data_IF_560718790411
#
_entry.id   IF_560718790411
#
_cell.length_a   1.000
_cell.length_b   1.000
_cell.length_c   1.000
_cell.angle_alpha   90.00
_cell.angle_beta   90.00
_cell.angle_gamma   90.00
#
_symmetry.space_group_name_H-M   'P 1'
#
loop_
_entity.id
_entity.type
_entity.pdbx_description
1 polymer ?
#
# COMPACT_ATOMS: atom_id res chain seq x y z
N UNK A 1 24.14 40.63 18.29
CA UNK A 1 23.43 40.08 19.27
C UNK A 1 23.62 38.90 18.87
N UNK A 2 24.34 37.35 19.10
CA UNK A 2 24.20 36.73 18.38
C UNK A 2 22.54 35.47 18.95
N UNK A 3 22.13 34.87 17.99
CA UNK A 3 21.28 33.69 18.31
C UNK A 3 21.85 32.68 17.87
N UNK A 4 22.29 31.75 17.12
CA UNK A 4 22.26 30.24 16.33
C UNK A 4 20.69 29.76 16.67
N UNK A 5 20.60 28.98 16.08
CA UNK A 5 19.37 27.62 16.17
C UNK A 5 19.74 26.98 14.78
N UNK A 6 20.53 26.14 14.70
CA UNK A 6 20.75 25.20 15.57
C UNK A 6 20.36 24.27 15.33
N UNK A 7 20.12 22.85 14.63
CA UNK A 7 20.25 21.42 14.76
C UNK A 7 19.05 20.89 14.27
N UNK A 8 19.08 20.07 13.02
CA UNK A 8 18.53 18.63 12.99
C UNK A 8 19.08 18.25 11.86
N UNK A 9 20.39 17.67 12.63
CA UNK A 9 21.10 16.45 11.81
C UNK A 9 20.57 15.29 12.94
N UNK A 10 19.82 14.54 11.82
CA UNK A 10 19.65 13.15 12.42
C UNK A 10 19.36 11.94 11.39
N UNK A 11 21.05 11.89 11.00
CA UNK A 11 21.47 10.26 11.19
C UNK A 11 20.14 9.27 10.46
N UNK A 12 20.88 8.61 9.22
CA UNK A 12 21.81 7.62 9.75
C UNK A 12 21.36 6.38 9.17
N UNK A 13 19.83 5.82 8.77
CA UNK A 13 19.44 4.99 8.49
C UNK A 13 19.92 3.91 7.61
N UNK A 14 19.80 2.89 7.47
CA UNK A 14 20.48 1.85 6.37
C UNK A 14 18.94 1.47 5.53
N UNK A 15 19.12 0.99 4.49
CA UNK A 15 17.85 0.83 3.69
C UNK A 15 16.93 0.15 3.66
N UNK A 16 16.65 -0.56 4.85
CA UNK A 16 15.89 -1.61 5.31
C UNK A 16 14.67 -2.19 6.45
N UNK A 17 14.48 -0.54 7.00
CA UNK A 17 13.16 -1.12 7.98
C UNK A 17 12.23 -0.25 7.66
N UNK A 18 10.72 -0.30 8.24
CA UNK A 18 9.52 -0.20 8.20
C UNK A 18 9.57 1.27 8.62
N UNK A 19 10.65 1.60 9.68
CA UNK A 19 10.20 2.55 10.34
C UNK A 19 10.82 3.98 9.41
N UNK A 20 11.65 3.36 8.45
CA UNK A 20 11.49 4.45 7.17
C UNK A 20 10.63 5.11 6.12
N UNK A 21 9.36 3.86 6.11
CA UNK A 21 8.19 3.87 5.37
C UNK A 21 7.55 4.69 6.41
N UNK A 22 7.17 4.53 8.06
CA UNK A 22 6.13 5.44 8.45
C UNK A 22 6.60 6.68 8.51
N UNK A 23 7.71 6.95 8.42
CA UNK A 23 8.36 8.63 8.28
C UNK A 23 8.18 9.20 7.52
N UNK A 24 7.88 8.60 6.58
CA UNK A 24 7.50 9.07 5.04
C UNK A 24 6.04 9.13 4.47
N UNK A 25 5.75 8.18 5.37
CA UNK A 25 3.98 8.87 5.16
C UNK A 25 3.67 9.99 6.13
N UNK A 26 4.17 9.77 7.26
CA UNK A 26 3.85 10.93 8.18
C UNK A 26 4.21 12.17 7.42
N UNK A 27 5.26 12.39 7.16
CA UNK A 27 5.74 13.60 6.44
C UNK A 27 4.61 13.83 5.44
N UNK A 28 4.19 13.12 4.57
CA UNK A 28 3.19 13.25 3.61
C UNK A 28 1.95 13.23 3.71
N UNK A 29 1.35 12.88 4.96
CA UNK A 29 0.05 13.17 5.20
C UNK A 29 -0.09 14.11 6.00
N UNK A 30 0.76 14.76 6.34
CA UNK A 30 1.05 16.78 7.49
C UNK A 30 1.49 17.79 6.17
N UNK A 31 1.66 17.39 5.31
CA UNK A 31 1.72 17.58 3.81
C UNK A 31 0.51 17.68 2.99
N UNK A 32 -0.18 16.99 3.17
CA UNK A 32 -1.88 16.36 2.36
C UNK A 32 -2.37 17.37 3.17
N UNK A 33 -2.65 17.06 4.83
CA UNK A 33 -3.38 18.17 4.98
C UNK A 33 -2.95 19.63 5.20
N UNK A 34 -2.35 20.08 5.02
CA UNK A 34 -1.65 21.71 5.04
C UNK A 34 -1.94 22.28 3.52
N UNK A 35 -2.27 21.42 2.35
CA UNK A 35 -1.38 21.98 1.07
C UNK A 35 -2.52 21.23 0.13
N UNK A 36 -3.32 20.13 0.46
CA UNK A 36 -3.83 19.55 -0.75
C UNK A 36 -5.50 19.62 -0.52
N UNK A 37 -5.86 21.04 0.29
CA UNK A 37 -7.08 21.33 0.23
C UNK A 37 -7.99 20.06 0.77
N UNK A 38 -8.36 18.75 1.42
CA UNK A 38 -8.69 18.54 1.59
C UNK A 38 -9.84 18.90 2.28
N UNK A 39 -10.96 18.21 2.11
CA UNK A 39 -12.71 18.22 3.13
C UNK A 39 -12.45 18.50 4.34
N UNK A 40 -11.74 17.12 4.85
CA UNK A 40 -11.11 17.30 6.15
C UNK A 40 -10.21 16.53 6.32
N UNK A 41 -9.79 17.08 7.75
CA UNK A 41 -7.88 16.06 8.17
C UNK A 41 -7.83 14.73 8.00
N UNK A 42 -6.98 14.54 7.43
CA UNK A 42 -6.39 13.01 7.20
C UNK A 42 -5.77 12.70 8.17
N UNK A 43 -6.32 11.32 9.13
CA UNK A 43 -5.88 11.17 10.46
C UNK A 43 -4.79 9.89 10.04
N UNK A 44 -3.65 10.67 10.36
CA UNK A 44 -2.28 9.52 10.44
C UNK A 44 -2.67 8.62 11.32
N UNK A 45 -3.39 8.29 12.31
CA UNK A 45 -2.99 7.36 13.47
C UNK A 45 -4.33 5.99 12.90
N UNK A 46 -5.66 6.51 11.83
CA UNK A 46 -6.14 5.47 11.45
C UNK A 46 -5.58 4.64 10.14
N UNK A 47 -4.40 5.54 9.61
CA UNK A 47 -4.57 5.48 7.90
C UNK A 47 -2.61 4.62 8.01
N UNK A 48 -2.39 5.05 8.84
CA UNK A 48 -0.75 4.57 9.08
C UNK A 48 -0.76 2.61 9.22
N UNK A 49 -0.84 1.93 9.74
CA UNK A 49 -0.66 0.66 9.90
C UNK A 49 -1.13 0.44 8.14
N UNK A 50 -2.42 0.37 7.53
CA UNK A 50 -2.43 -0.15 6.31
C UNK A 50 -1.16 0.40 5.26
N UNK A 51 -1.43 1.59 5.71
CA UNK A 51 -0.30 2.44 4.61
C UNK A 51 1.29 1.88 4.54
N UNK A 52 1.36 1.41 5.88
CA UNK A 52 2.94 1.04 6.46
C UNK A 52 2.92 -1.07 5.43
N UNK A 53 1.73 -1.34 5.98
CA UNK A 53 1.40 -3.09 5.63
C UNK A 53 1.47 -3.12 4.18
N UNK A 54 0.49 -1.74 3.26
CA UNK A 54 0.61 -1.72 2.04
C UNK A 54 2.33 -1.68 1.38
N UNK A 55 3.04 -1.20 1.94
CA UNK A 55 4.70 -1.03 1.53
C UNK A 55 4.89 0.23 0.63
N UNK A 56 5.58 0.98 1.00
CA UNK A 56 6.30 2.27 -0.06
C UNK A 56 5.44 2.48 -1.35
N UNK A 57 5.67 1.86 -2.13
CA UNK A 57 5.18 2.12 -4.00
C UNK A 57 3.77 2.30 -3.49
N UNK A 58 3.01 1.30 -2.46
CA UNK A 58 1.49 1.47 -2.57
C UNK A 58 0.99 2.41 -2.06
N UNK A 59 1.76 2.53 -0.64
CA UNK A 59 1.14 3.56 0.07
C UNK A 59 1.44 5.14 -0.86
N UNK A 60 2.57 5.21 -1.50
CA UNK A 60 2.56 6.74 -1.92
C UNK A 60 1.78 6.87 -3.08
N UNK A 61 1.27 6.01 -3.71
CA UNK A 61 0.51 6.04 -4.66
C UNK A 61 -1.22 5.84 -4.50
N UNK A 62 -1.84 5.42 -3.40
CA UNK A 62 -2.85 5.63 -2.56
C UNK A 62 -2.39 7.34 -1.96
N UNK A 63 -1.92 7.81 -1.17
CA UNK A 63 -2.04 9.35 -0.88
C UNK A 63 -1.79 9.85 -2.26
N UNK A 64 -1.44 9.79 -3.26
CA UNK A 64 -1.36 10.56 -4.72
C UNK A 64 -3.31 10.42 -5.15
N UNK A 65 -3.15 9.80 -5.26
CA UNK A 65 -4.46 9.67 -5.68
C UNK A 65 -5.66 10.34 -4.63
N UNK A 66 -5.56 10.13 -3.32
CA UNK A 66 -6.14 11.08 -2.55
C UNK A 66 -5.89 12.92 -2.73
N UNK A 67 -4.67 13.05 -3.35
CA UNK A 67 -4.51 14.37 -3.64
C UNK A 67 -4.93 14.91 -4.89
N UNK A 68 -5.36 14.04 -5.87
CA UNK A 68 -5.61 14.30 -7.15
C UNK A 68 -7.59 14.12 -7.25
N UNK A 69 -7.90 13.75 -6.18
CA UNK A 69 -9.50 13.67 -5.92
C UNK A 69 -9.60 14.39 -4.37
N UNK A 70 -9.09 15.02 -3.68
CA UNK A 70 -9.22 15.46 -2.78
C UNK A 70 -10.00 16.48 -2.95
N UNK A 71 -10.98 17.16 -4.35
CA UNK A 71 -12.10 17.67 -3.85
C UNK A 71 -13.05 16.41 -4.20
N UNK A 72 -13.23 15.66 -4.36
CA UNK A 72 -14.54 14.66 -4.41
C UNK A 72 -14.28 13.56 -3.13
N UNK A 73 -12.97 13.21 -2.62
CA UNK A 73 -13.29 12.50 -1.32
C UNK A 73 -14.09 13.39 -0.02
N UNK A 74 -15.13 12.99 0.35
CA UNK A 74 -16.00 13.55 1.41
C UNK A 74 -15.23 13.11 2.27
N UNK A 75 -14.50 12.32 3.03
CA UNK A 75 -14.41 11.62 3.67
C UNK A 75 -12.11 11.31 3.60
N UNK A 76 -11.23 11.76 3.65
CA UNK A 76 -10.16 11.29 3.09
C UNK A 76 -9.73 9.78 4.05
N UNK A 77 -10.34 10.10 5.33
CA UNK A 77 -9.90 8.52 5.96
C UNK A 77 -9.77 7.52 5.12
N UNK A 78 -11.87 7.46 4.83
CA UNK A 78 -12.29 6.23 4.19
C UNK A 78 -11.65 6.36 2.96
N UNK A 79 -11.81 7.46 2.49
CA UNK A 79 -11.11 7.19 0.79
C UNK A 79 -9.95 6.32 0.97
N UNK A 80 -8.84 6.59 1.38
CA UNK A 80 -7.48 6.08 1.46
C UNK A 80 -7.91 4.62 2.09
N UNK A 81 -8.53 4.20 3.01
CA UNK A 81 -8.53 2.60 3.28
C UNK A 81 -9.25 1.96 2.69
N UNK A 82 -10.55 2.79 2.02
CA UNK A 82 -11.20 2.12 0.49
C UNK A 82 -10.17 1.76 -0.53
N UNK A 83 -9.40 2.57 -0.86
CA UNK A 83 -7.72 2.39 -2.00
C UNK A 83 -6.62 0.92 -1.42
N UNK A 84 -6.70 1.32 -0.26
CA UNK A 84 -6.08 0.03 0.69
C UNK A 84 -7.03 -1.30 0.45
N UNK A 85 -7.97 -1.46 0.85
CA UNK A 85 -8.85 -2.48 0.62
C UNK A 85 -8.67 -3.05 -0.53
N UNK A 86 -8.60 -2.00 -1.51
CA UNK A 86 -8.42 -2.82 -2.94
C UNK A 86 -7.50 -3.04 -3.66
N UNK A 87 -6.66 -2.06 -3.07
CA UNK A 87 -4.85 -3.10 -3.16
C UNK A 87 -4.26 -4.26 -2.86
N UNK A 88 -4.95 -4.44 -1.37
CA UNK A 88 -5.01 -5.84 -0.79
C UNK A 88 -5.58 -6.78 -1.69
N UNK A 89 -7.10 -6.42 -2.16
CA UNK A 89 -7.75 -7.72 -2.66
C UNK A 89 -7.13 -7.85 -4.11
N UNK A 90 -6.35 -7.17 -4.68
CA UNK A 90 -5.76 -7.23 -6.22
C UNK A 90 -4.31 -8.27 -6.14
N UNK A 91 -3.89 -8.16 -5.44
CA UNK A 91 -2.58 -9.11 -4.91
C UNK A 91 -3.18 -10.38 -4.48
N UNK A 92 -4.33 -10.58 -3.93
CA UNK A 92 -5.60 -11.93 -3.33
C UNK A 92 -5.63 -12.74 -4.64
N UNK A 93 -5.96 -11.73 -5.65
CA UNK A 93 -7.11 -12.69 -7.03
C UNK A 93 -6.14 -12.89 -7.92
N UNK A 94 -4.29 -12.21 -7.77
CA UNK A 94 -3.10 -12.64 -8.46
C UNK A 94 -3.03 -13.53 -7.80
N UNK A 95 -2.96 -14.58 -6.43
CA UNK A 95 -2.44 -15.66 -5.63
C UNK A 95 -3.45 -16.49 -6.13
N UNK A 96 -4.95 -15.94 -6.05
CA UNK A 96 -6.10 -17.04 -6.48
C UNK A 96 -5.87 -17.69 -7.78
N UNK A 97 -5.14 -17.06 -8.54
CA UNK A 97 -5.35 -17.21 -10.05
C UNK A 97 -4.35 -18.46 -10.53
N UNK A 98 -3.36 -18.25 -9.33
CA UNK A 98 -1.94 -18.87 -10.07
C UNK A 98 -2.40 -20.32 -9.07
N UNK A 99 -2.92 -20.45 -8.09
CA UNK A 99 -3.30 -22.16 -7.74
C UNK A 99 -4.16 -22.71 -8.54
N UNK A 100 -5.05 -22.03 -9.76
CA UNK A 100 -5.83 -22.96 -10.38
C UNK A 100 -5.26 -23.75 -11.51
N UNK A 101 -3.80 -23.44 -11.36
CA UNK A 101 -3.17 -23.62 -13.03
C UNK A 101 -2.46 -24.99 -13.06
N UNK A 102 -1.77 -25.84 -12.10
CA UNK A 102 -1.36 -27.16 -11.70
C UNK A 102 -2.16 -28.17 -11.33
N UNK A 103 -3.23 -29.04 -12.39
CA UNK A 103 -3.50 -30.36 -12.07
C UNK A 103 -4.68 -30.47 -13.26
N UNK A 104 -4.02 -31.59 -14.16
CA UNK A 104 -4.07 -32.25 -15.33
C UNK A 104 -3.74 -32.06 -16.57
N UNK A 105 -2.66 -33.21 -16.63
CA UNK A 105 -2.99 -33.87 -17.89
C UNK A 105 -1.50 -35.28 -17.85
N UNK A 106 -2.30 -36.50 -17.35
CA UNK A 106 -1.05 -37.73 -16.94
C UNK A 106 -2.01 -38.88 -16.99
N UNK A 107 -2.75 -38.49 -17.49
CA UNK A 107 -3.36 -40.16 -17.83
C UNK A 107 -3.82 -40.90 -19.50
N UNK A 108 -2.81 -41.29 -20.12
CA UNK A 108 -3.28 -42.47 -21.04
C UNK A 108 -2.01 -43.46 -21.33
N UNK A 109 -2.40 -44.07 -20.46
CA UNK A 109 -2.01 -45.67 -20.27
C UNK A 109 -3.41 -46.31 -20.77
N UNK A 110 -3.10 -47.21 -21.85
CA UNK A 110 -2.76 -48.34 -21.97
C UNK A 110 -3.73 -49.45 -22.28
N UNK A 111 -4.41 -49.66 -23.27
CA UNK A 111 -3.68 -51.38 -23.48
C UNK A 111 -4.80 -52.18 -23.06
N UNK A 112 -6.27 -52.53 -23.55
CA UNK A 112 -7.15 -53.58 -23.38
C UNK A 112 -6.91 -54.55 -24.43
N UNK A 113 -6.03 -55.24 -24.45
CA UNK A 113 -5.84 -56.73 -25.33
C UNK A 113 -6.49 -57.96 -24.40
N UNK A 114 -7.20 -58.80 -24.81
CA UNK A 114 -7.26 -60.15 -24.36
C UNK A 114 -9.29 -60.77 -24.27
N UNK A 115 -9.17 -61.36 -25.41
CA UNK A 115 -10.55 -62.17 -25.38
C UNK A 115 -10.67 -63.73 -24.19
N UNK A 116 -11.31 -63.96 -24.33
CA UNK A 116 -11.68 -65.76 -24.17
C UNK A 116 -12.11 -66.22 -25.27
#
# INVERSE_FOLDING_TARGET
GARAKGGASQDGGGPNSDNGLAQKVEKRVQWLNANANLRAELSLAEVQEGLVSAGVRKAMQVLKELEEHADEAMDPNLYVQDLLAAAAAEEGEAAAAAERGQGGEGERRGGGDGEP
#
